data_IF_931754952575
#
_entry.id   IF_931754952575
#
_cell.length_a   1.000
_cell.length_b   1.000
_cell.length_c   1.000
_cell.angle_alpha   90.00
_cell.angle_beta   90.00
_cell.angle_gamma   90.00
#
_symmetry.space_group_name_H-M   'P 1'
#
loop_
_entity.id
_entity.type
_entity.pdbx_description
1 polymer ?
#
# COMPACT_ATOMS: atom_id res chain seq x y z
N UNK A 1 -41.63 23.44 2.26
CA UNK A 1 -40.05 23.30 2.80
C UNK A 1 -39.35 22.08 2.39
N UNK A 2 -38.83 21.87 1.45
CA UNK A 2 -37.92 20.97 0.83
C UNK A 2 -36.69 20.99 1.52
N UNK A 3 -36.76 20.16 2.34
CA UNK A 3 -35.24 20.26 3.32
C UNK A 3 -34.29 19.39 2.34
N UNK A 4 -33.47 20.16 2.64
CA UNK A 4 -32.38 20.12 1.41
C UNK A 4 -31.32 19.25 2.36
N UNK A 5 -30.89 17.99 1.92
CA UNK A 5 -29.99 16.93 2.15
C UNK A 5 -28.71 17.67 1.77
N UNK A 6 -28.18 17.80 2.77
CA UNK A 6 -26.73 18.55 3.06
C UNK A 6 -26.36 16.83 2.65
N UNK A 7 -25.67 17.15 0.70
CA UNK A 7 -24.42 16.02 0.25
C UNK A 7 -23.53 15.71 1.53
N UNK A 8 -23.66 14.95 2.45
CA UNK A 8 -22.78 14.58 3.34
C UNK A 8 -21.49 14.22 2.74
N UNK A 9 -20.36 14.93 2.38
CA UNK A 9 -18.91 14.95 1.77
C UNK A 9 -18.53 13.97 2.28
N UNK A 10 -17.50 13.17 1.47
CA UNK A 10 -17.02 11.51 2.53
C UNK A 10 -16.07 12.32 3.78
N UNK A 11 -16.11 11.67 4.47
CA UNK A 11 -14.44 12.24 5.54
C UNK A 11 -13.80 11.97 5.57
N UNK A 12 -13.56 10.82 4.63
CA UNK A 12 -12.45 10.43 4.34
C UNK A 12 -11.41 11.04 3.05
N UNK A 13 -10.21 10.43 2.68
CA UNK A 13 -9.17 10.95 1.64
C UNK A 13 -10.26 10.84 0.42
N UNK A 14 -10.51 11.27 -0.55
CA UNK A 14 -10.97 10.93 -1.63
C UNK A 14 -10.61 11.61 -2.90
N UNK A 15 -10.96 10.90 -4.30
CA UNK A 15 -10.58 11.70 -5.26
C UNK A 15 -12.32 12.68 -5.92
N UNK A 16 -12.19 13.68 -5.78
CA UNK A 16 -13.41 14.88 -6.80
C UNK A 16 -13.33 15.20 -7.85
N UNK A 17 -13.88 14.98 -9.22
CA UNK A 17 -13.64 14.84 -10.34
C UNK A 17 -14.80 15.98 -10.39
N UNK A 18 -14.50 17.06 -11.24
CA UNK A 18 -15.04 18.04 -11.79
C UNK A 18 -14.83 18.10 -13.48
N UNK A 19 -15.82 19.04 -13.86
CA UNK A 19 -15.34 19.03 -15.67
C UNK A 19 -14.37 18.96 -16.37
N UNK A 20 -13.33 19.52 -15.30
CA UNK A 20 -12.22 19.68 -16.22
C UNK A 20 -10.78 19.00 -15.50
N UNK A 21 -11.24 18.75 -14.07
CA UNK A 21 -9.83 18.37 -13.30
C UNK A 21 -10.14 17.20 -12.64
N UNK A 22 -9.23 16.34 -11.33
CA UNK A 22 -9.68 15.50 -10.73
C UNK A 22 -8.70 16.13 -9.34
N UNK A 23 -8.88 16.05 -8.15
CA UNK A 23 -8.65 16.94 -7.17
C UNK A 23 -8.62 15.90 -5.96
N UNK A 24 -7.60 15.24 -5.30
CA UNK A 24 -7.18 14.70 -4.03
C UNK A 24 -7.96 15.61 -2.79
N UNK A 25 -9.35 15.50 -2.47
CA UNK A 25 -9.92 16.04 -1.24
C UNK A 25 -9.42 15.56 0.15
N UNK A 26 -8.91 16.68 1.07
CA UNK A 26 -8.46 15.82 2.51
C UNK A 26 -9.00 16.83 3.20
N UNK A 27 -9.86 16.19 4.56
CA UNK A 27 -10.37 16.96 5.11
C UNK A 27 -11.26 18.00 5.24
N UNK A 28 -12.18 17.68 3.79
CA UNK A 28 -12.77 18.88 2.88
C UNK A 28 -12.10 19.58 2.20
N UNK A 29 -10.96 19.71 1.85
CA UNK A 29 -10.15 20.49 1.17
C UNK A 29 -9.43 19.97 0.01
N UNK A 30 -9.18 20.55 -1.48
CA UNK A 30 -8.03 19.98 -1.92
C UNK A 30 -6.82 19.98 -1.32
N UNK A 31 -6.13 19.11 -1.59
CA UNK A 31 -4.52 19.08 -0.55
C UNK A 31 -3.57 18.40 -2.12
N UNK A 32 -2.79 19.53 -2.32
CA UNK A 32 -1.41 19.13 -2.94
C UNK A 32 -0.10 18.25 -2.58
N UNK A 33 -0.05 16.95 -2.70
CA UNK A 33 0.93 16.14 -2.48
C UNK A 33 2.34 16.79 -2.72
N UNK A 34 3.15 17.28 -1.93
CA UNK A 34 4.92 17.42 -2.15
C UNK A 34 5.35 16.06 -2.00
N UNK A 35 4.91 15.07 -2.85
CA UNK A 35 5.93 14.10 -2.30
C UNK A 35 7.26 13.32 -2.72
N UNK A 36 7.79 12.69 -1.37
CA UNK A 36 8.85 11.96 -2.15
C UNK A 36 8.40 10.20 -2.07
N UNK A 37 9.65 9.43 -3.03
CA UNK A 37 9.11 8.04 -2.78
C UNK A 37 10.63 7.65 -1.88
N UNK A 38 10.49 6.75 -0.82
CA UNK A 38 11.22 6.06 -0.24
C UNK A 38 11.70 4.74 -0.71
N UNK A 39 13.19 4.53 -0.97
CA UNK A 39 13.59 3.53 -1.08
C UNK A 39 12.47 2.17 -0.35
N UNK A 40 12.83 0.84 -1.13
CA UNK A 40 11.73 -0.24 -1.01
C UNK A 40 11.86 -0.77 0.65
N UNK A 41 12.86 -0.81 1.08
CA UNK A 41 12.98 -1.01 3.02
C UNK A 41 12.97 0.13 4.09
N UNK A 42 12.95 1.27 3.15
CA UNK A 42 12.89 2.51 4.42
C UNK A 42 11.63 2.05 5.38
N UNK A 43 10.36 1.75 4.79
CA UNK A 43 9.09 2.17 5.51
C UNK A 43 9.12 1.15 6.49
N UNK A 44 9.73 -0.24 6.22
CA UNK A 44 9.72 -1.30 7.11
C UNK A 44 10.10 -1.32 8.16
N UNK A 45 10.79 -0.17 8.58
CA UNK A 45 11.39 0.11 9.91
C UNK A 45 11.16 1.62 10.37
N UNK A 46 10.16 1.36 11.77
CA UNK A 46 10.14 2.82 12.40
C UNK A 46 11.60 3.04 12.93
N UNK A 47 12.29 2.55 13.36
CA UNK A 47 13.69 2.87 14.05
C UNK A 47 14.08 3.91 12.77
N UNK A 48 14.18 3.06 11.56
CA UNK A 48 15.19 3.68 10.75
C UNK A 48 14.62 5.22 10.44
N UNK A 49 12.87 5.29 10.13
CA UNK A 49 12.42 6.23 10.16
C UNK A 49 12.41 7.77 10.95
N UNK A 50 12.99 7.37 11.98
CA UNK A 50 13.29 8.20 13.05
C UNK A 50 13.88 9.73 12.59
N UNK A 51 14.92 8.79 11.70
CA UNK A 51 16.18 9.82 10.78
C UNK A 51 15.75 10.64 9.74
N UNK A 52 14.57 9.97 9.31
CA UNK A 52 13.85 10.32 7.94
C UNK A 52 12.96 11.72 7.93
N UNK A 53 11.92 11.17 9.03
CA UNK A 53 11.30 12.46 9.00
C UNK A 53 11.90 13.56 9.01
N UNK A 54 12.31 14.37 9.99
CA UNK A 54 12.95 15.67 9.87
C UNK A 54 13.50 15.87 8.54
N UNK A 55 14.20 15.37 8.38
CA UNK A 55 15.07 15.55 6.58
C UNK A 55 13.98 15.81 5.90
N UNK A 56 12.95 14.80 5.84
CA UNK A 56 11.70 15.05 4.64
C UNK A 56 11.39 16.43 5.18
N UNK A 57 10.47 16.76 6.46
CA UNK A 57 9.86 18.40 6.81
C UNK A 57 11.04 19.12 6.51
N UNK A 58 12.33 19.13 6.18
CA UNK A 58 12.85 20.75 6.46
C UNK A 58 13.28 20.67 4.68
N UNK A 59 13.03 19.34 3.63
CA UNK A 59 12.63 19.72 2.59
C UNK A 59 10.83 19.87 1.87
N UNK A 60 10.31 20.94 2.68
CA UNK A 60 8.94 20.70 2.62
C UNK A 60 8.36 19.56 1.62
N UNK A 61 8.87 18.51 2.17
CA UNK A 61 7.93 17.20 1.74
C UNK A 61 6.51 17.10 2.89
N UNK A 62 5.66 16.85 2.39
CA UNK A 62 4.37 16.84 3.04
C UNK A 62 4.14 15.04 2.90
N UNK A 63 4.00 14.42 2.16
CA UNK A 63 3.71 13.47 1.81
C UNK A 63 4.86 12.39 1.42
N UNK A 64 4.85 11.18 2.08
CA UNK A 64 5.80 9.86 1.81
C UNK A 64 5.13 9.25 1.18
N UNK A 65 5.51 8.31 0.08
CA UNK A 65 5.54 6.73 -0.78
C UNK A 65 6.13 6.03 0.14
N UNK A 66 5.91 5.00 0.69
CA UNK A 66 6.45 3.78 1.61
C UNK A 66 5.83 2.64 1.44
N UNK A 67 6.69 1.65 1.07
CA UNK A 67 6.46 -0.46 0.82
C UNK A 67 5.32 -0.66 1.91
N UNK A 68 4.28 -1.00 1.86
CA UNK A 68 4.31 -2.11 2.97
C UNK A 68 3.75 -3.38 1.72
N UNK A 69 4.66 -4.48 2.29
CA UNK A 69 4.67 -5.72 1.65
C UNK A 69 3.96 -6.89 2.05
N UNK A 70 3.89 -7.56 1.33
CA UNK A 70 3.03 -9.00 1.86
C UNK A 70 3.48 -9.72 2.77
N UNK A 71 4.59 -10.35 2.81
CA UNK A 71 5.92 -11.23 3.55
C UNK A 71 5.84 -10.24 4.76
N UNK A 72 5.92 -9.33 5.07
CA UNK A 72 5.78 -8.16 6.29
C UNK A 72 4.66 -8.59 7.44
N UNK A 73 3.38 -8.51 6.75
CA UNK A 73 2.36 -8.32 6.97
C UNK A 73 1.58 -9.63 7.51
N UNK A 74 1.98 -10.35 6.28
CA UNK A 74 1.58 -12.00 6.69
C UNK A 74 2.27 -13.47 6.61
N UNK A 75 3.33 -13.05 7.64
CA UNK A 75 4.80 -13.93 7.31
C UNK A 75 4.13 -15.17 7.34
N UNK A 76 3.26 -15.79 8.14
CA UNK A 76 1.99 -17.32 8.13
C UNK A 76 0.87 -17.46 7.29
N UNK A 77 0.70 -17.90 6.96
CA UNK A 77 -0.40 -17.94 6.18
C UNK A 77 -1.83 -17.34 7.73
N UNK A 78 -2.62 -16.39 7.50
CA UNK A 78 -3.68 -16.12 8.47
C UNK A 78 -3.26 -15.83 9.58
N UNK A 79 -1.42 -15.19 9.63
CA UNK A 79 -0.75 -14.79 11.05
C UNK A 79 -0.31 -13.14 10.33
N UNK A 80 -1.26 -12.39 10.94
CA UNK A 80 -0.90 -11.25 10.61
C UNK A 80 -0.46 -10.18 11.83
N UNK A 81 0.85 -9.50 11.16
CA UNK A 81 1.48 -8.14 12.14
C UNK A 81 1.46 -7.06 11.71
N UNK A 82 0.85 -6.41 11.59
CA UNK A 82 1.04 -4.46 11.36
C UNK A 82 2.08 -4.13 12.96
N UNK A 83 2.65 -4.75 13.77
CA UNK A 83 3.14 -3.59 14.75
C UNK A 83 4.58 -2.69 14.49
N UNK A 84 4.97 -3.04 13.19
CA UNK A 84 6.11 -1.67 13.11
C UNK A 84 4.94 -0.66 11.85
N UNK A 85 3.95 -1.34 11.23
CA UNK A 85 3.02 -0.89 10.45
C UNK A 85 2.47 0.64 11.54
N UNK A 86 2.14 0.18 12.26
CA UNK A 86 1.24 1.20 13.31
C UNK A 86 2.52 2.06 14.28
N UNK A 87 3.39 1.48 14.13
CA UNK A 87 4.52 3.08 14.64
C UNK A 87 4.69 3.98 13.47
N UNK A 88 5.15 3.33 11.87
CA UNK A 88 5.54 4.25 11.20
C UNK A 88 4.12 5.12 10.85
N UNK A 89 2.77 4.42 10.95
CA UNK A 89 1.63 5.92 10.92
C UNK A 89 1.56 6.79 11.96
N UNK A 90 2.20 6.32 13.23
CA UNK A 90 1.89 7.03 14.34
C UNK A 90 2.72 8.29 14.23
N UNK A 91 4.15 8.03 13.94
CA UNK A 91 5.31 8.71 13.95
C UNK A 91 5.08 9.68 12.59
N UNK A 92 4.43 9.54 11.51
CA UNK A 92 4.45 10.10 10.29
C UNK A 92 3.05 11.33 10.98
N UNK A 93 1.95 10.64 11.58
CA UNK A 93 1.20 11.51 12.36
C UNK A 93 1.57 12.50 12.85
N UNK A 94 2.85 12.46 13.92
CA UNK A 94 3.72 13.41 15.17
C UNK A 94 4.66 14.19 14.02
N UNK A 95 4.87 13.67 13.19
CA UNK A 95 5.46 14.71 12.00
C UNK A 95 4.49 15.66 11.06
N UNK A 96 3.34 15.51 11.12
CA UNK A 96 2.70 16.02 9.89
C UNK A 96 2.86 15.47 8.71
N UNK A 97 3.57 14.25 8.74
CA UNK A 97 3.70 13.69 7.12
C UNK A 97 2.68 12.87 6.95
N UNK A 98 1.89 13.00 5.79
CA UNK A 98 1.07 12.06 5.31
C UNK A 98 1.77 10.91 4.44
N UNK A 99 0.81 9.81 4.48
CA UNK A 99 1.56 8.68 4.03
C UNK A 99 1.01 7.86 2.54
N UNK A 100 1.47 7.53 1.55
CA UNK A 100 0.69 6.46 0.38
C UNK A 100 1.52 5.27 0.74
N UNK A 101 0.93 4.18 0.92
CA UNK A 101 1.42 2.80 1.21
C UNK A 101 1.48 2.18 0.02
N UNK A 102 2.23 1.80 -0.97
CA UNK A 102 2.61 1.00 -1.67
C UNK A 102 2.42 -0.25 -1.37
N UNK A 103 1.41 -1.02 -1.86
CA UNK A 103 1.10 -2.31 -1.57
C UNK A 103 2.01 -3.24 -2.52
N UNK A 104 3.04 -4.02 -1.70
CA UNK A 104 4.02 -5.26 -2.79
C UNK A 104 3.31 -6.44 -2.76
N UNK A 105 2.03 -6.65 -3.19
CA UNK A 105 1.41 -8.20 -2.84
C UNK A 105 2.69 -9.04 -4.04
N UNK A 106 1.71 -9.43 -5.03
CA UNK A 106 1.55 -10.61 -6.20
C UNK A 106 2.98 -10.32 -6.84
N UNK A 107 2.76 -8.94 -7.04
CA UNK A 107 4.17 -8.10 -8.15
C UNK A 107 4.63 -6.84 -7.54
N UNK A 108 5.69 -7.09 -7.76
CA UNK A 108 6.35 -5.92 -7.53
C UNK A 108 7.64 -6.13 -8.94
N UNK A 109 7.77 -4.85 -9.71
CA UNK A 109 8.98 -5.12 -10.69
C UNK A 109 8.88 -6.13 -11.80
N UNK A 110 7.11 -6.69 -11.93
CA UNK A 110 6.67 -7.43 -12.53
C UNK A 110 7.52 -9.27 -12.15
N UNK A 111 7.87 -9.41 -10.51
CA UNK A 111 8.62 -10.45 -9.84
C UNK A 111 7.36 -10.52 -8.51
N UNK A 112 7.67 -11.99 -8.43
CA UNK A 112 6.60 -11.92 -6.93
C UNK A 112 7.68 -12.06 -5.90
N UNK A 113 8.83 -10.96 -5.80
CA UNK A 113 9.36 -11.46 -4.55
C UNK A 113 8.96 -10.92 -2.88
N UNK A 114 7.56 -10.20 -3.01
CA UNK A 114 7.13 -9.97 -1.42
C UNK A 114 6.01 -10.19 -1.11
N UNK A 115 5.77 -11.41 -1.41
CA UNK A 115 4.91 -12.48 -1.24
C UNK A 115 5.22 -13.40 -0.14
N UNK A 116 4.26 -14.11 0.66
CA UNK A 116 5.03 -14.54 2.14
C UNK A 116 5.91 -16.13 1.78
N UNK A 117 6.62 -16.37 2.24
CA UNK A 117 7.42 -17.45 2.16
C UNK A 117 6.71 -18.71 2.30
N UNK A 118 5.16 -19.04 2.32
CA UNK A 118 4.26 -19.74 2.08
C UNK A 118 3.36 -19.77 1.07
N UNK A 119 3.56 -18.40 0.37
CA UNK A 119 3.26 -18.45 -1.46
C UNK A 119 4.07 -18.48 -2.35
N UNK A 120 5.51 -17.86 -1.91
CA UNK A 120 6.64 -18.41 -2.41
C UNK A 120 7.21 -19.80 -2.68
N UNK A 121 6.72 -20.55 -2.06
CA UNK A 121 7.72 -22.16 -2.27
C UNK A 121 6.78 -22.91 -2.32
N UNK A 122 5.30 -22.76 -2.78
CA UNK A 122 4.34 -23.30 -3.13
C UNK A 122 3.82 -23.27 -4.18
N UNK A 123 4.23 -22.99 -5.39
CA UNK A 123 4.34 -23.54 -6.80
C UNK A 123 3.28 -24.22 -7.39
N UNK A 124 3.15 -25.01 -6.64
CA UNK A 124 1.79 -26.05 -6.53
C UNK A 124 0.44 -25.64 -6.95
N UNK A 125 0.11 -24.38 -5.70
CA UNK A 125 -0.70 -23.79 -5.01
C UNK A 125 -0.39 -22.53 -6.20
N UNK A 126 0.36 -21.53 -6.27
CA UNK A 126 0.50 -20.83 -7.05
C UNK A 126 1.66 -20.71 -8.06
N UNK A 127 1.64 -21.52 -9.15
CA UNK A 127 1.78 -21.36 -10.15
C UNK A 127 2.67 -20.25 -10.81
N UNK A 128 3.89 -20.77 -11.40
CA UNK A 128 4.63 -19.42 -12.29
C UNK A 128 4.03 -19.38 -13.18
N UNK A 129 4.41 -18.34 -14.20
CA UNK A 129 4.87 -17.90 -15.78
C UNK A 129 5.54 -18.65 -15.91
N UNK A 130 5.10 -19.62 -17.28
CA UNK A 130 6.24 -20.62 -18.06
C UNK A 130 5.98 -19.14 -19.57
N UNK A 131 7.12 -18.78 -19.82
CA UNK A 131 7.48 -18.25 -21.11
C UNK A 131 8.31 -19.26 -21.99
N UNK A 132 7.94 -18.78 -23.67
CA UNK A 132 8.19 -19.85 -24.42
C UNK A 132 9.28 -19.07 -24.86
N UNK A 133 10.80 -19.42 -24.82
CA UNK A 133 12.29 -18.90 -25.50
C UNK A 133 11.99 -19.38 -26.69
N UNK A 134 12.53 -18.28 -27.85
CA UNK A 134 13.49 -18.66 -28.99
C UNK A 134 13.81 -20.40 -29.11
N UNK A 135 13.10 -20.77 -29.82
CA UNK A 135 14.00 -22.27 -30.40
C UNK A 135 12.99 -23.21 -29.65
N UNK A 136 11.84 -22.65 -28.82
CA UNK A 136 10.68 -23.55 -28.25
C UNK A 136 10.30 -23.88 -26.70
N UNK A 137 11.65 -23.39 -26.47
CA UNK A 137 12.60 -23.79 -24.92
C UNK A 137 11.39 -23.06 -23.92
N UNK A 138 11.13 -23.77 -22.94
CA UNK A 138 10.24 -23.41 -21.78
C UNK A 138 11.40 -22.59 -20.89
N UNK A 139 10.83 -21.48 -20.36
CA UNK A 139 11.10 -20.77 -19.29
C UNK A 139 10.22 -20.27 -17.91
N UNK A 140 10.75 -21.19 -17.01
CA UNK A 140 9.73 -20.77 -15.73
C UNK A 140 10.20 -19.62 -15.03
N UNK A 141 9.39 -18.45 -14.90
CA UNK A 141 10.08 -17.28 -14.64
C UNK A 141 9.36 -16.87 -13.29
N UNK A 142 10.40 -16.08 -12.39
CA UNK A 142 10.31 -15.58 -10.49
C UNK A 142 8.84 -14.47 -10.78
N UNK A 143 7.69 -15.09 -11.33
CA UNK A 143 6.36 -14.34 -11.27
C UNK A 143 5.10 -15.39 -11.60
N UNK A 144 4.63 -14.94 -10.26
CA UNK A 144 3.07 -16.15 -10.10
C UNK A 144 2.42 -15.46 -11.41
N UNK A 145 1.86 -16.44 -12.15
CA UNK A 145 0.98 -16.54 -13.18
C UNK A 145 -0.30 -15.32 -12.50
N UNK A 146 -0.78 -14.36 -13.45
CA UNK A 146 -1.92 -13.84 -13.19
C UNK A 146 -3.08 -14.72 -13.30
N UNK A 147 -3.16 -15.68 -13.97
CA UNK A 147 -4.37 -16.56 -14.39
C UNK A 147 -4.77 -17.66 -13.09
N UNK A 148 -3.93 -17.28 -12.14
CA UNK A 148 -4.13 -18.13 -10.88
C UNK A 148 -4.95 -17.47 -9.54
N UNK A 149 -5.91 -17.39 -9.59
CA UNK A 149 -7.21 -17.61 -8.71
C UNK A 149 -6.83 -18.00 -7.22
N UNK A 150 -5.99 -18.87 -6.37
CA UNK A 150 -5.57 -18.56 -5.55
C UNK A 150 -4.45 -17.76 -5.20
N UNK A 151 -3.65 -16.92 -6.57
CA UNK A 151 -3.30 -16.46 -6.23
C UNK A 151 -3.92 -14.54 -5.67
N UNK A 152 -4.61 -14.47 -6.69
CA UNK A 152 -5.87 -13.18 -6.85
C UNK A 152 -6.37 -13.00 -5.36
N UNK A 153 -7.45 -14.33 -4.72
CA UNK A 153 -7.61 -14.50 -3.71
C UNK A 153 -6.85 -14.28 -2.35
N UNK A 154 -5.83 -14.70 -2.41
CA UNK A 154 -5.25 -14.38 -0.85
C UNK A 154 -4.49 -13.31 -1.06
N UNK A 155 -3.92 -13.01 -2.42
CA UNK A 155 -3.79 -11.46 -2.19
C UNK A 155 -4.13 -10.09 -1.98
N UNK A 156 -5.78 -10.50 -2.20
CA UNK A 156 -7.09 -9.85 -2.35
C UNK A 156 -7.29 -9.88 -0.40
N UNK A 157 -7.11 -10.85 0.12
CA UNK A 157 -7.91 -11.35 1.36
C UNK A 157 -6.29 -10.38 2.37
N UNK A 158 -5.23 -10.51 1.99
CA UNK A 158 -4.31 -10.18 2.77
C UNK A 158 -4.27 -8.43 2.62
N UNK A 159 -4.79 -7.75 1.12
CA UNK A 159 -4.93 -6.21 1.14
C UNK A 159 -6.11 -5.61 1.72
N UNK A 160 -6.77 -6.80 1.60
CA UNK A 160 -8.54 -6.67 2.79
C UNK A 160 -8.03 -6.20 3.70
N UNK A 161 -7.20 -7.02 4.61
CA UNK A 161 -6.80 -7.27 6.03
C UNK A 161 -5.85 -5.89 6.60
N UNK A 162 -4.84 -5.74 5.50
CA UNK A 162 -4.46 -4.16 5.81
C UNK A 162 -5.18 -3.25 5.47
N UNK A 163 -6.38 -3.33 4.70
CA UNK A 163 -7.47 -1.73 4.37
C UNK A 163 -8.12 -1.57 5.92
N UNK A 164 -8.42 -3.17 6.41
CA UNK A 164 -9.58 -2.80 7.87
C UNK A 164 -8.50 -2.81 8.60
N UNK A 165 -7.26 -2.93 8.84
CA UNK A 165 -5.87 -2.17 10.26
C UNK A 165 -6.14 -0.89 9.32
N UNK A 166 -5.75 -0.12 8.52
CA UNK A 166 -5.48 1.06 8.14
C UNK A 166 -6.95 2.00 8.96
N UNK A 167 -8.15 1.30 8.13
CA UNK A 167 -9.17 1.51 9.06
C UNK A 167 -9.29 2.03 10.51
N UNK A 168 -9.44 0.98 11.19
CA UNK A 168 -9.38 0.86 12.50
C UNK A 168 -8.42 1.67 13.03
N UNK A 169 -7.04 2.11 12.71
CA UNK A 169 -6.36 3.22 13.41
C UNK A 169 -5.69 4.38 12.80
N UNK A 170 -6.51 4.65 11.47
CA UNK A 170 -6.37 5.82 10.90
C UNK A 170 -7.89 6.77 10.21
N UNK A 171 -8.94 5.94 10.23
CA UNK A 171 -10.26 6.46 9.83
C UNK A 171 -10.20 8.52 10.27
N UNK A 172 -9.97 8.30 11.80
CA UNK A 172 -10.34 9.63 12.11
C UNK A 172 -9.09 10.78 12.18
N UNK A 173 -8.28 10.43 11.13
CA UNK A 173 -6.72 11.02 11.14
C UNK A 173 -6.14 11.34 9.87
N UNK A 174 -6.95 10.60 8.78
CA UNK A 174 -6.11 11.05 7.45
C UNK A 174 -5.22 10.73 7.30
N UNK A 175 -4.42 10.10 8.64
CA UNK A 175 -2.45 10.29 7.82
C UNK A 175 -2.02 9.05 6.61
N UNK A 176 -2.82 8.36 6.44
CA UNK A 176 -2.69 7.70 4.98
C UNK A 176 -3.92 7.84 4.07
N UNK A 177 -3.20 8.72 2.65
CA UNK A 177 -4.19 9.48 1.88
C UNK A 177 -5.06 8.45 0.83
N UNK A 178 -3.66 7.46 0.46
CA UNK A 178 -3.85 6.65 -0.66
C UNK A 178 -3.15 5.24 -0.33
N UNK A 179 -3.35 3.81 -1.32
CA UNK A 179 -2.93 3.09 -1.38
C UNK A 179 -2.52 2.96 -2.73
#
# INVERSE_FOLDING_TARGET
MTASTKDQSPQHPHLRRDDNSTHLIVNGKPFLMLAGELHNSSLSSARYMTEVWPAMKEQAINTLLGVVSWEQIEPAEGEFDFAELDKVILDARGHGIHLVLLWFGAYKNALSTYVPPWVKTDSKRFPRVCSIEAGGKRKILDVITPLSMECAEADAKAFGKLMSYVRVLDESYSTVLMV
#
